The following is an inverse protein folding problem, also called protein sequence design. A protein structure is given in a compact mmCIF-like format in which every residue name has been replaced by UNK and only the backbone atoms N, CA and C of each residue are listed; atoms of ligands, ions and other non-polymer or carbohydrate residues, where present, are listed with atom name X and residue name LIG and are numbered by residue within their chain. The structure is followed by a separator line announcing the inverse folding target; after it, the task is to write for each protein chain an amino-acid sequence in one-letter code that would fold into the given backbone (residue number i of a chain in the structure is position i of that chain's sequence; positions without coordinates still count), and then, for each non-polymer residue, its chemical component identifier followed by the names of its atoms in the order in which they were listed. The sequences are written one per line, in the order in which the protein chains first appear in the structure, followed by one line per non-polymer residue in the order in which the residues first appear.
data_IF_736029398540
#
_entry.id   IF_736029398540
#
_cell.length_a   1.000
_cell.length_b   1.000
_cell.length_c   1.000
_cell.angle_alpha   90.00
_cell.angle_beta   90.00
_cell.angle_gamma   90.00
#
_symmetry.space_group_name_H-M   'P 1'
#
loop_
_entity.id
_entity.type
_entity.pdbx_description
1 polymer ?
#
# COMPACT_ATOMS: atom_id res chain seq x y z
N UNK A 1 27.34 54.62 48.00
CA UNK A 1 27.35 55.56 46.77
C UNK A 1 25.96 55.40 46.29
N UNK A 2 24.69 55.55 46.45
CA UNK A 2 23.13 54.86 46.09
C UNK A 2 23.59 55.43 44.76
N UNK A 3 22.60 54.18 43.59
CA UNK A 3 22.29 54.43 42.39
C UNK A 3 22.11 55.68 41.55
N UNK A 4 22.47 56.29 40.67
CA UNK A 4 21.68 57.52 40.34
C UNK A 4 20.15 57.26 39.83
N UNK A 5 19.46 58.04 39.84
CA UNK A 5 17.95 57.74 39.89
C UNK A 5 17.61 58.10 37.84
N UNK A 6 18.72 58.42 37.26
CA UNK A 6 18.82 58.40 35.87
C UNK A 6 18.97 57.01 34.88
N UNK A 7 19.52 56.09 35.62
CA UNK A 7 20.07 54.31 35.22
C UNK A 7 18.85 53.65 35.55
N UNK A 8 18.01 53.68 36.60
CA UNK A 8 16.65 53.16 36.69
C UNK A 8 15.68 53.21 35.80
N UNK A 9 15.22 54.48 35.35
CA UNK A 9 14.63 55.11 34.00
C UNK A 9 14.72 54.36 32.68
N UNK A 10 16.16 54.68 32.34
CA UNK A 10 17.23 53.80 30.78
C UNK A 10 16.65 52.30 31.10
N UNK A 11 17.07 51.75 32.43
CA UNK A 11 16.80 50.18 32.52
C UNK A 11 15.51 49.63 32.26
N UNK A 12 14.44 50.48 32.50
CA UNK A 12 12.90 50.58 32.15
C UNK A 12 12.75 50.28 31.08
N UNK A 13 12.78 51.29 30.03
CA UNK A 13 12.81 51.76 28.81
C UNK A 13 13.12 51.22 28.11
N UNK A 14 14.47 50.21 28.17
CA UNK A 14 15.16 49.08 27.38
C UNK A 14 14.61 48.02 28.03
N UNK A 15 14.20 47.56 29.14
CA UNK A 15 13.19 46.31 29.39
C UNK A 15 11.99 46.29 28.65
N UNK A 16 11.33 47.51 28.76
CA UNK A 16 9.90 47.66 28.03
C UNK A 16 9.87 47.96 26.62
N UNK A 17 10.99 48.22 25.73
CA UNK A 17 11.43 47.97 24.31
C UNK A 17 11.70 46.44 24.11
N UNK A 18 12.37 46.00 25.28
CA UNK A 18 12.89 44.12 24.73
C UNK A 18 11.56 43.55 24.81
N UNK A 19 10.72 43.66 25.82
CA UNK A 19 9.59 43.24 25.74
C UNK A 19 8.47 43.39 24.77
N UNK A 20 7.88 44.77 24.07
CA UNK A 20 7.58 44.47 23.12
C UNK A 20 8.10 43.68 21.47
N UNK A 21 9.56 43.73 21.56
CA UNK A 21 10.02 43.67 20.39
C UNK A 21 10.04 41.89 20.16
N UNK A 22 10.00 41.36 21.78
CA UNK A 22 9.77 39.99 21.73
C UNK A 22 8.51 39.30 21.73
N UNK A 23 7.14 40.50 22.33
CA UNK A 23 6.12 39.60 21.92
C UNK A 23 5.60 39.81 20.18
N UNK A 24 6.42 41.01 19.74
CA UNK A 24 6.01 40.94 18.06
C UNK A 24 6.93 39.91 17.72
N UNK A 25 8.17 39.48 17.75
CA UNK A 25 8.49 38.54 17.50
C UNK A 25 7.76 37.20 17.66
N UNK A 26 7.31 36.85 18.32
CA UNK A 26 6.89 35.92 19.41
C UNK A 26 5.77 35.72 18.13
N UNK A 27 4.58 36.31 18.33
CA UNK A 27 3.84 36.91 17.11
C UNK A 27 3.84 36.67 15.42
N UNK A 28 4.82 37.19 15.19
CA UNK A 28 5.46 36.76 13.91
C UNK A 28 5.73 35.37 13.49
N UNK A 29 6.60 34.49 14.69
CA UNK A 29 6.84 33.30 14.61
C UNK A 29 5.68 32.02 14.44
N UNK A 30 4.57 32.58 15.10
CA UNK A 30 3.66 31.93 14.58
C UNK A 30 2.40 32.27 13.65
N UNK A 31 2.61 33.42 13.11
CA UNK A 31 2.08 33.48 12.18
C UNK A 31 2.78 32.62 10.63
N UNK A 32 4.12 32.67 10.79
CA UNK A 32 5.20 32.05 9.96
C UNK A 32 4.30 30.42 9.99
N UNK A 33 4.59 30.09 11.17
CA UNK A 33 4.14 28.51 11.58
C UNK A 33 2.88 28.22 10.60
N UNK A 34 1.95 28.83 11.27
CA UNK A 34 0.75 28.93 10.62
C UNK A 34 0.46 28.80 8.94
N UNK A 35 1.92 29.82 8.66
CA UNK A 35 1.47 29.96 7.07
C UNK A 35 2.28 28.86 6.68
N UNK A 36 3.53 28.53 7.46
CA UNK A 36 4.11 27.37 6.62
C UNK A 36 3.25 25.97 6.72
N UNK A 37 2.32 25.64 7.71
CA UNK A 37 1.49 24.57 7.76
C UNK A 37 0.55 24.46 6.57
N UNK A 38 0.13 25.76 6.44
CA UNK A 38 -1.51 25.81 5.77
C UNK A 38 -0.74 25.57 4.02
N UNK A 39 0.56 25.89 3.76
CA UNK A 39 1.29 25.82 2.63
C UNK A 39 1.67 24.33 2.39
N UNK A 40 1.68 24.21 3.33
CA UNK A 40 2.32 22.58 3.29
C UNK A 40 1.09 21.43 3.14
N UNK A 41 -0.19 21.97 3.28
CA UNK A 41 -1.27 20.89 3.57
C UNK A 41 -1.72 21.37 2.15
N UNK A 42 -1.46 22.44 1.28
CA UNK A 42 -1.93 23.02 0.38
C UNK A 42 -1.42 22.44 -1.05
N UNK A 43 0.05 22.65 -0.75
CA UNK A 43 1.23 21.25 -1.56
C UNK A 43 1.02 20.02 -1.80
N UNK A 44 0.49 19.63 -1.00
CA UNK A 44 0.43 18.33 -0.31
C UNK A 44 -1.00 17.35 -1.64
N UNK A 45 -2.03 18.77 -0.97
CA UNK A 45 -3.00 18.28 -2.05
C UNK A 45 -3.07 18.43 -3.52
N UNK A 46 -2.48 20.13 -3.99
CA UNK A 46 -2.13 19.84 -5.30
C UNK A 46 -1.21 18.59 -5.60
N UNK A 47 -0.39 18.30 -5.49
CA UNK A 47 0.83 16.95 -5.48
C UNK A 47 -0.04 15.81 -5.27
N UNK A 48 -0.75 15.07 -4.45
CA UNK A 48 -2.06 14.53 -4.84
C UNK A 48 -3.17 14.29 -5.76
N UNK A 49 -3.35 15.68 -6.15
CA UNK A 49 -4.63 16.13 -7.61
C UNK A 49 -3.81 15.96 -9.17
N UNK A 50 -2.18 15.82 -8.91
CA UNK A 50 -1.57 16.00 -9.97
C UNK A 50 -1.77 14.49 -9.94
N UNK A 51 -1.16 13.64 -8.92
CA UNK A 51 -0.78 12.01 -9.07
C UNK A 51 -1.88 11.68 -9.59
N UNK A 52 -2.99 12.19 -9.23
CA UNK A 52 -4.22 11.30 -9.72
C UNK A 52 -4.78 11.74 -11.11
N UNK A 53 -4.49 12.86 -11.58
CA UNK A 53 -4.68 13.21 -13.18
C UNK A 53 -3.40 12.40 -13.70
N UNK A 54 -1.92 12.36 -13.19
CA UNK A 54 -1.11 11.24 -13.83
C UNK A 54 -1.93 9.95 -13.99
N UNK A 55 -2.05 9.36 -13.13
CA UNK A 55 -2.99 7.93 -13.14
C UNK A 55 -4.40 7.79 -14.17
N UNK A 56 -4.66 9.04 -14.00
CA UNK A 56 -6.41 8.94 -15.13
C UNK A 56 -5.67 8.95 -16.95
N UNK A 57 -4.68 9.75 -16.38
CA UNK A 57 -3.90 9.82 -18.25
C UNK A 57 -3.25 8.81 -18.79
N UNK A 58 -2.49 7.78 -18.10
CA UNK A 58 -2.10 6.22 -18.26
C UNK A 58 -3.54 5.67 -18.34
N UNK A 59 -4.11 5.64 -17.74
CA UNK A 59 -5.08 4.64 -17.56
C UNK A 59 -6.39 4.94 -18.94
N UNK A 60 -6.31 6.07 -19.43
CA UNK A 60 -6.95 6.79 -20.71
C UNK A 60 -5.57 6.24 -22.18
N UNK A 61 -4.68 6.34 -21.96
CA UNK A 61 -3.39 5.44 -22.76
C UNK A 61 -3.75 4.30 -22.89
N UNK A 62 -4.19 3.40 -21.68
CA UNK A 62 -4.24 2.21 -21.98
C UNK A 62 -6.09 1.65 -22.09
N UNK A 63 -6.68 2.25 -22.31
CA UNK A 63 -8.54 1.99 -22.31
C UNK A 63 -8.69 0.89 -23.03
N UNK A 64 -7.96 0.77 -24.09
CA UNK A 64 -8.01 -0.84 -25.17
C UNK A 64 -7.40 -1.83 -24.53
N UNK A 65 -6.75 -1.45 -23.61
CA UNK A 65 -5.86 -2.62 -23.37
C UNK A 65 -6.69 -3.12 -21.93
N UNK A 66 -7.47 -2.01 -20.89
CA UNK A 66 -8.86 -2.62 -20.24
C UNK A 66 -9.85 -2.44 -20.79
N UNK A 67 -10.58 -2.01 -22.07
CA UNK A 67 -11.40 -2.63 -22.41
C UNK A 67 -11.60 -4.47 -22.81
N UNK A 68 -10.12 -4.40 -23.53
CA UNK A 68 -9.77 -5.83 -23.53
C UNK A 68 -9.90 -7.00 -22.46
N UNK A 69 -9.21 -6.26 -21.30
CA UNK A 69 -8.99 -7.53 -19.80
C UNK A 69 -10.07 -7.74 -19.49
N UNK A 70 -11.46 -6.62 -19.24
CA UNK A 70 -13.19 -6.52 -18.91
C UNK A 70 -13.59 -7.51 -20.10
N UNK A 71 -13.60 -7.31 -21.43
CA UNK A 71 -14.21 -8.09 -22.11
C UNK A 71 -14.17 -9.26 -22.22
N UNK A 72 -12.82 -9.96 -21.98
CA UNK A 72 -12.61 -11.58 -21.76
C UNK A 72 -13.25 -12.40 -20.43
N UNK A 73 -12.84 -12.08 -19.93
CA UNK A 73 -13.85 -12.79 -18.45
C UNK A 73 -15.57 -12.44 -18.56
N UNK A 74 -15.89 -11.47 -18.86
CA UNK A 74 -17.51 -11.10 -19.51
C UNK A 74 -17.82 -11.75 -20.26
N UNK A 75 -16.91 -12.17 -21.33
CA UNK A 75 -17.41 -13.04 -22.61
C UNK A 75 -17.49 -14.24 -22.13
N UNK A 76 -16.40 -15.12 -21.31
CA UNK A 76 -16.45 -16.00 -20.57
C UNK A 76 -17.45 -16.55 -19.72
N UNK A 77 -17.94 -15.31 -18.74
CA UNK A 77 -19.09 -15.66 -17.85
C UNK A 77 -20.59 -15.25 -18.55
N UNK A 78 -20.38 -14.95 -19.63
CA UNK A 78 -21.66 -15.19 -20.37
C UNK A 78 -21.47 -16.62 -21.44
N UNK A 79 -20.51 -17.12 -21.81
CA UNK A 79 -20.39 -18.56 -22.48
C UNK A 79 -21.42 -19.30 -20.97
N UNK A 80 -20.81 -19.35 -20.17
CA UNK A 80 -20.90 -20.14 -19.30
C UNK A 80 -22.68 -20.64 -18.88
N UNK A 81 -23.03 -19.14 -18.14
CA UNK A 81 -24.39 -18.78 -18.58
C UNK A 81 -25.10 -19.55 -19.41
N UNK A 82 -24.71 -19.04 -20.97
CA UNK A 82 -25.61 -19.48 -21.74
C UNK A 82 -25.28 -21.22 -21.87
N UNK A 83 -24.49 -21.63 -21.55
CA UNK A 83 -24.48 -23.19 -21.34
C UNK A 83 -25.79 -23.53 -19.98
N UNK A 84 -26.02 -22.87 -19.05
CA UNK A 84 -26.55 -23.42 -18.23
C UNK A 84 -28.50 -23.01 -18.58
N UNK A 85 -28.83 -22.16 -19.81
CA UNK A 85 -29.88 -22.18 -20.51
C UNK A 85 -30.23 -23.47 -21.27
N UNK A 86 -29.22 -24.63 -21.41
CA UNK A 86 -29.42 -25.79 -22.24
C UNK A 86 -30.49 -26.73 -21.22
N UNK A 87 -31.72 -27.04 -21.94
CA UNK A 87 -32.61 -27.97 -20.78
C UNK A 87 -32.21 -29.15 -20.56
N UNK A 88 -30.66 -30.35 -21.97
CA UNK A 88 -30.42 -30.93 -21.81
C UNK A 88 -29.01 -31.19 -20.64
N UNK A 89 -29.01 -30.36 -19.85
CA UNK A 89 -27.53 -30.09 -19.30
C UNK A 89 -27.92 -31.05 -17.58
N UNK A 90 -26.54 -32.01 -18.04
CA UNK A 90 -26.83 -32.79 -16.59
C UNK A 90 -26.60 -31.89 -15.08
N UNK A 91 -27.25 -32.21 -14.37
CA UNK A 91 -26.89 -31.46 -12.65
C UNK A 91 -25.37 -31.32 -12.58
N UNK A 92 -24.65 -32.13 -12.90
CA UNK A 92 -23.23 -31.81 -12.53
C UNK A 92 -22.39 -30.90 -13.77
N UNK A 93 -22.56 -30.94 -14.25
CA UNK A 93 -22.42 -29.92 -15.26
C UNK A 93 -22.92 -28.84 -15.08
N UNK A 94 -23.92 -28.55 -14.63
CA UNK A 94 -25.02 -27.37 -14.69
C UNK A 94 -24.15 -26.53 -13.10
N UNK A 95 -23.69 -27.29 -12.51
CA UNK A 95 -22.94 -27.31 -11.26
C UNK A 95 -21.41 -26.69 -11.22
N UNK A 96 -21.09 -26.97 -11.94
CA UNK A 96 -19.89 -26.73 -13.03
C UNK A 96 -19.30 -25.58 -13.57
N UNK A 97 -20.44 -25.21 -14.36
CA UNK A 97 -20.67 -23.81 -15.57
C UNK A 97 -21.46 -22.99 -14.32
N UNK A 98 -21.90 -23.11 -13.35
CA UNK A 98 -22.29 -22.14 -12.58
C UNK A 98 -21.20 -21.55 -11.59
N UNK A 99 -20.63 -22.54 -10.92
CA UNK A 99 -19.25 -22.24 -10.17
C UNK A 99 -18.00 -21.52 -11.20
N UNK A 100 -18.03 -21.90 -12.13
CA UNK A 100 -17.21 -21.14 -13.41
C UNK A 100 -17.39 -19.79 -13.96
N UNK A 101 -19.05 -19.26 -14.11
CA UNK A 101 -19.29 -17.97 -13.86
C UNK A 101 -19.64 -17.03 -12.87
N UNK A 102 -19.28 -17.43 -11.75
CA UNK A 102 -19.28 -17.22 -10.36
C UNK A 102 -17.86 -16.92 -10.45
N UNK A 103 -16.78 -17.50 -10.44
CA UNK A 103 -15.27 -17.47 -10.50
C UNK A 103 -15.10 -16.55 -11.79
N UNK A 104 -15.49 -16.17 -12.51
CA UNK A 104 -15.51 -15.31 -13.91
C UNK A 104 -16.19 -13.66 -13.42
N UNK A 105 -17.21 -13.81 -12.35
CA UNK A 105 -17.47 -12.73 -11.88
C UNK A 105 -16.46 -12.02 -11.27
N UNK A 106 -16.76 -13.13 -9.87
CA UNK A 106 -16.10 -12.42 -9.30
C UNK A 106 -14.18 -11.91 -9.25
N UNK A 107 -13.75 -12.58 -10.69
CA UNK A 107 -12.32 -11.96 -11.24
C UNK A 107 -12.63 -10.97 -11.52
N UNK A 108 -13.66 -10.56 -12.46
CA UNK A 108 -14.24 -9.21 -13.18
C UNK A 108 -14.42 -8.19 -12.05
N UNK A 109 -15.37 -8.69 -10.71
CA UNK A 109 -15.29 -7.73 -9.59
C UNK A 109 -13.48 -6.93 -8.69
N UNK A 110 -12.73 -8.05 -8.67
CA UNK A 110 -11.87 -7.31 -8.13
C UNK A 110 -10.98 -6.52 -8.98
N UNK A 111 -11.00 -6.86 -10.85
CA UNK A 111 -10.25 -6.05 -11.52
C UNK A 111 -10.69 -4.38 -11.59
N UNK A 112 -12.47 -4.63 -11.16
CA UNK A 112 -12.97 -3.25 -11.31
C UNK A 112 -12.42 -2.53 -10.19
N UNK A 113 -12.12 -3.16 -8.82
CA UNK A 113 -12.01 -2.62 -6.99
C UNK A 113 -10.44 -2.23 -7.60
N UNK A 114 -9.44 -3.11 -8.24
CA UNK A 114 -7.84 -2.25 -8.28
C UNK A 114 -7.67 -1.89 -9.41
N UNK A 115 -8.62 -1.19 -10.19
CA UNK A 115 -8.45 -0.10 -11.12
C UNK A 115 -9.38 0.99 -10.07
N UNK A 116 -10.21 1.07 -9.47
CA UNK A 116 -10.64 2.11 -8.54
C UNK A 116 -9.58 2.35 -7.54
N UNK A 117 -9.13 1.25 -6.86
CA UNK A 117 -8.07 2.32 -5.84
C UNK A 117 -6.56 2.30 -6.64
N UNK A 118 -6.61 1.85 -7.77
CA UNK A 118 -5.18 2.68 -8.80
C UNK A 118 -5.46 4.06 -9.12
N UNK A 119 -7.23 4.12 -9.59
CA UNK A 119 -7.07 5.68 -9.85
C UNK A 119 -7.56 6.44 -8.39
N UNK A 120 -7.77 5.93 -7.16
CA UNK A 120 -8.32 7.47 -6.52
C UNK A 120 -6.99 7.59 -5.65
N UNK A 121 -5.85 6.48 -5.99
CA UNK A 121 -4.40 7.30 -5.36
C UNK A 121 -5.10 6.45 -3.40
N UNK A 122 -4.35 6.25 -2.97
CA UNK A 122 -4.14 6.20 -1.34
C UNK A 122 -4.46 7.54 -0.86
N UNK A 123 -5.97 8.13 -0.76
CA UNK A 123 -5.97 9.77 0.45
C UNK A 123 -5.80 8.82 1.79
N UNK A 124 -3.92 9.20 2.43
CA UNK A 124 -3.87 8.56 3.54
C UNK A 124 -4.55 9.19 4.96
N UNK A 125 -5.39 8.02 5.44
CA UNK A 125 -6.25 8.16 6.55
C UNK A 125 -4.92 7.67 7.52
N UNK A 126 -3.94 8.65 7.82
CA UNK A 126 -2.95 8.33 8.94
C UNK A 126 -3.93 7.97 10.24
N UNK A 127 -3.69 6.81 10.72
CA UNK A 127 -3.32 6.16 12.29
C UNK A 127 -1.95 5.87 12.62
N UNK A 128 -2.18 5.50 13.90
CA UNK A 128 -1.18 4.90 14.70
C UNK A 128 -1.36 3.43 14.73
N UNK A 129 -0.71 2.46 14.52
CA UNK A 129 -1.15 1.14 14.51
C UNK A 129 -0.12 0.38 14.98
N UNK A 130 -0.17 -0.89 16.29
CA UNK A 130 0.51 -1.89 16.30
C UNK A 130 0.79 -2.95 15.30
N UNK A 131 2.10 -3.14 14.36
CA UNK A 131 2.31 -4.40 13.21
C UNK A 131 1.79 -5.43 13.35
N UNK A 132 1.47 -5.73 14.67
CA UNK A 132 1.28 -7.38 15.09
C UNK A 132 -0.23 -7.25 15.11
N UNK A 133 -1.10 -6.54 15.03
CA UNK A 133 -2.57 -6.20 14.63
C UNK A 133 -2.55 -6.97 13.23
N UNK A 134 -2.15 -5.91 12.47
CA UNK A 134 -1.99 -5.60 10.56
C UNK A 134 -1.32 -7.38 10.31
N UNK A 135 -0.46 -7.87 10.80
CA UNK A 135 0.05 -9.39 10.46
C UNK A 135 -1.11 -10.50 11.10
N UNK A 136 -1.47 -10.26 12.18
CA UNK A 136 -2.89 -11.48 12.73
C UNK A 136 -4.02 -11.20 11.31
N UNK A 137 -4.10 -10.08 10.75
CA UNK A 137 -5.64 -9.67 10.36
C UNK A 137 -5.26 -10.18 8.96
N UNK A 138 -3.85 -10.76 8.33
CA UNK A 138 -3.11 -10.83 7.16
C UNK A 138 -3.30 -12.14 7.39
N UNK A 139 -2.71 -12.83 8.25
CA UNK A 139 -2.79 -14.19 8.51
C UNK A 139 -4.29 -14.84 8.14
N UNK A 140 -5.44 -14.11 9.12
CA UNK A 140 -6.14 -14.62 9.19
C UNK A 140 -6.94 -14.98 7.58
N UNK A 141 -6.52 -13.80 7.01
CA UNK A 141 -7.41 -13.08 5.44
C UNK A 141 -6.58 -14.41 4.71
N UNK A 142 -5.08 -14.85 4.95
CA UNK A 142 -4.99 -15.67 3.80
C UNK A 142 -4.37 -17.46 3.86
N UNK A 143 -4.78 -17.53 5.27
CA UNK A 143 -4.24 -19.05 5.70
C UNK A 143 -5.34 -19.60 5.11
N UNK A 144 -6.86 -19.36 4.97
CA UNK A 144 -7.70 -20.34 4.44
C UNK A 144 -7.50 -20.51 2.84
N UNK A 145 -7.16 -19.36 2.24
CA UNK A 145 -6.37 -19.59 0.60
C UNK A 145 -5.34 -20.35 0.80
N UNK A 146 -4.45 -20.36 1.71
CA UNK A 146 -3.10 -21.67 1.26
C UNK A 146 -3.47 -22.89 1.47
N UNK A 147 -4.33 -22.66 2.67
CA UNK A 147 -5.27 -24.63 2.85
C UNK A 147 -5.47 -25.13 1.63
N UNK A 148 -6.61 -24.26 1.07
CA UNK A 148 -7.09 -24.70 -0.27
C UNK A 148 -6.42 -24.80 -1.15
N UNK A 149 -5.15 -23.83 -1.16
CA UNK A 149 -4.57 -24.71 -2.65
C UNK A 149 -3.13 -25.44 -2.16
N UNK A 150 -3.39 -26.15 -0.75
CA UNK A 150 -2.52 -27.22 -0.03
C UNK A 150 -0.70 -26.53 -0.27
N UNK A 151 -0.92 -25.01 0.39
CA UNK A 151 0.60 -24.49 0.24
C UNK A 151 0.35 -24.32 1.77
N UNK A 152 2.07 -24.14 2.26
CA UNK A 152 2.39 -24.04 3.77
C UNK A 152 2.87 -22.36 3.57
N UNK A 153 1.82 -21.87 4.52
CA UNK A 153 1.80 -20.41 5.07
C UNK A 153 2.68 -20.14 6.38
N UNK A 154 3.21 -19.40 6.19
CA UNK A 154 4.40 -19.36 7.68
C UNK A 154 4.43 -17.88 7.92
N UNK A 155 4.13 -17.42 9.20
CA UNK A 155 4.25 -15.79 9.30
C UNK A 155 5.03 -15.54 10.88
N UNK A 156 6.00 -15.01 10.92
CA UNK A 156 6.58 -14.55 11.73
C UNK A 156 6.45 -12.96 12.73
N UNK A 157 5.90 -13.35 13.88
CA UNK A 157 5.57 -12.28 14.42
C UNK A 157 6.78 -11.52 15.32
N UNK A 158 6.82 -9.76 14.75
CA UNK A 158 7.91 -9.74 15.30
C UNK A 158 8.21 -9.43 16.89
N UNK A 159 9.45 -9.37 17.50
CA UNK A 159 9.98 -9.69 18.97
C UNK A 159 9.58 -8.89 19.80
N UNK A 160 9.75 -7.22 18.65
CA UNK A 160 9.47 -5.79 19.48
C UNK A 160 8.15 -5.51 18.83
N UNK A 161 7.30 -5.07 19.81
CA UNK A 161 6.64 -3.81 19.80
C UNK A 161 6.78 -2.47 18.42
N UNK A 162 6.57 -3.07 17.54
CA UNK A 162 6.74 -2.06 16.23
C UNK A 162 5.11 -1.53 15.69
N UNK A 163 5.48 0.03 15.55
CA UNK A 163 4.32 0.99 15.04
C UNK A 163 4.44 1.66 14.16
N UNK A 164 3.68 1.63 13.25
CA UNK A 164 3.39 2.33 12.17
C UNK A 164 2.61 3.52 12.07
N UNK A 165 2.78 4.70 11.61
CA UNK A 165 1.92 5.47 11.05
C UNK A 165 1.50 5.63 9.80
N UNK A 166 0.07 5.75 9.06
CA UNK A 166 -0.05 5.12 8.13
C UNK A 166 -1.66 4.98 7.31
N UNK A 167 -2.17 4.50 6.23
CA UNK A 167 -3.24 4.04 6.05
C UNK A 167 -3.04 2.54 6.44
N UNK A 168 -4.04 1.82 7.48
CA UNK A 168 -4.26 1.11 7.49
C UNK A 168 -4.47 -0.42 6.56
N UNK A 169 -5.40 0.51 5.67
CA UNK A 169 -6.69 -0.64 4.84
C UNK A 169 -5.51 -0.63 3.56
N UNK A 170 -5.21 1.24 2.96
CA UNK A 170 -3.76 0.42 1.73
C UNK A 170 -2.74 -0.10 2.42
N UNK A 171 -2.06 0.05 3.34
CA UNK A 171 -1.31 -0.97 3.89
C UNK A 171 -1.59 -2.48 4.22
N UNK A 172 -2.79 -2.78 4.54
CA UNK A 172 -2.99 -4.17 4.62
C UNK A 172 -3.48 -4.51 3.06
N UNK A 173 -3.93 -3.96 2.04
CA UNK A 173 -4.26 -3.86 0.77
C UNK A 173 -3.01 -4.49 -0.12
N UNK A 174 -2.07 -4.03 0.28
CA UNK A 174 -1.15 -4.03 -0.95
C UNK A 174 -0.24 -5.08 -0.13
N UNK A 175 -0.29 -5.01 0.94
CA UNK A 175 0.34 -6.64 1.72
C UNK A 175 -0.03 -7.77 1.01
N UNK A 176 -1.92 -7.66 0.90
CA UNK A 176 -2.78 -8.96 0.66
C UNK A 176 -2.34 -8.99 -1.13
N UNK A 177 -2.35 -8.15 -1.17
CA UNK A 177 -1.60 -8.21 -3.15
C UNK A 177 -0.36 -8.77 -3.51
N UNK A 178 0.71 -8.61 -2.58
CA UNK A 178 1.78 -9.60 -2.50
C UNK A 178 1.62 -11.13 -2.23
N UNK A 179 1.25 -11.21 -0.68
CA UNK A 179 0.65 -12.41 -0.04
C UNK A 179 -0.02 -13.18 -1.37
N UNK A 180 -1.17 -12.50 -2.08
CA UNK A 180 -1.72 -13.53 -3.05
C UNK A 180 -0.78 -13.87 -4.29
N UNK A 181 0.17 -13.07 -4.68
CA UNK A 181 1.15 -13.19 -5.65
C UNK A 181 1.76 -14.35 -5.84
N UNK A 182 2.20 -14.37 -4.63
CA UNK A 182 2.92 -15.22 -3.53
C UNK A 182 2.47 -16.69 -3.89
N UNK A 183 1.26 -16.87 -3.04
CA UNK A 183 0.27 -18.30 -3.26
C UNK A 183 -0.01 -18.40 -4.74
N UNK A 184 -0.22 -17.89 -5.52
CA UNK A 184 -0.63 -17.79 -7.17
C UNK A 184 0.72 -18.13 -7.90
N UNK A 185 2.01 -17.92 -7.06
CA UNK A 185 3.32 -18.16 -8.01
C UNK A 185 4.03 -19.85 -7.48
N UNK A 186 3.37 -20.24 -6.45
CA UNK A 186 3.24 -21.31 -5.46
C UNK A 186 2.24 -22.70 -6.55
N UNK A 187 2.91 -23.76 -6.68
CA UNK A 187 2.39 -25.23 -7.00
C UNK A 187 1.77 -25.77 -5.51
N UNK A 188 1.29 -26.99 -5.71
CA UNK A 188 0.50 -27.36 -5.12
C UNK A 188 1.98 -28.29 -3.81
N UNK A 189 2.08 -27.72 -2.60
CA UNK A 189 2.70 -28.38 -1.59
C UNK A 189 3.97 -27.40 -1.77
N UNK A 190 4.17 -25.89 -2.59
CA UNK A 190 5.00 -24.82 -1.96
C UNK A 190 4.92 -24.76 -1.00
N UNK A 191 5.72 -23.46 -0.40
CA UNK A 191 5.66 -22.46 0.63
C UNK A 191 5.30 -20.89 0.27
N UNK A 192 4.87 -20.18 1.48
CA UNK A 192 5.17 -18.60 1.47
C UNK A 192 5.40 -18.62 2.86
N UNK A 193 6.05 -17.25 2.70
CA UNK A 193 6.35 -16.75 3.96
C UNK A 193 5.63 -15.14 4.29
N UNK A 194 5.41 -14.67 5.26
CA UNK A 194 6.00 -13.46 5.69
C UNK A 194 6.61 -13.24 7.02
N UNK A 195 7.51 -12.15 6.88
CA UNK A 195 8.17 -12.16 8.41
C UNK A 195 8.12 -10.35 7.82
N UNK A 196 8.69 -9.18 9.04
CA UNK A 196 8.80 -8.04 9.30
C UNK A 196 10.33 -8.00 9.97
N UNK A 197 11.28 -7.16 9.65
CA UNK A 197 12.26 -6.82 10.03
C UNK A 197 12.40 -5.11 10.16
N UNK A 198 13.53 -4.89 10.26
CA UNK A 198 13.89 -3.66 10.05
C UNK A 198 14.25 -3.17 11.99
N UNK A 199 14.97 -3.58 12.27
CA UNK A 199 14.77 -3.46 13.92
C UNK A 199 16.22 -2.66 13.61
N UNK A 200 16.74 -1.06 14.11
CA UNK A 200 17.28 -0.60 13.92
C UNK A 200 17.39 0.11 12.99
N UNK A 201 16.63 0.18 12.06
CA UNK A 201 16.51 0.85 10.70
C UNK A 201 15.35 2.12 11.42
N UNK A 202 15.43 2.90 10.30
CA UNK A 202 14.12 3.58 10.28
C UNK A 202 12.60 3.19 9.66
N UNK A 203 12.81 2.58 8.98
CA UNK A 203 11.79 1.28 8.29
C UNK A 203 11.62 0.05 8.62
N UNK A 204 10.26 -0.38 8.58
CA UNK A 204 9.76 -1.45 8.59
C UNK A 204 10.03 -2.17 7.39
N UNK A 205 10.23 -3.46 7.24
CA UNK A 205 10.65 -4.32 6.18
C UNK A 205 9.72 -5.51 6.50
N UNK A 206 8.99 -5.47 5.07
CA UNK A 206 7.57 -6.76 5.34
C UNK A 206 8.16 -7.72 3.88
N UNK A 207 8.34 -8.50 4.31
CA UNK A 207 9.24 -9.90 3.46
C UNK A 207 7.95 -10.62 3.26
N UNK A 208 7.65 -10.81 1.71
CA UNK A 208 7.15 -11.47 1.69
C UNK A 208 7.72 -12.90 0.43
N UNK A 209 8.26 -13.78 1.31
CA UNK A 209 8.86 -14.88 -0.15
C UNK A 209 8.15 -16.12 -0.37
N UNK A 210 7.84 -16.70 -1.40
CA UNK A 210 7.47 -17.67 -2.43
C UNK A 210 8.41 -18.71 -2.99
N UNK A 211 7.87 -19.93 -2.69
CA UNK A 211 8.73 -20.86 -3.03
C UNK A 211 8.30 -21.37 -4.79
N UNK A 212 7.97 -20.37 -5.24
CA UNK A 212 7.38 -20.54 -6.80
C UNK A 212 8.35 -20.83 -7.78
N UNK A 213 8.05 -20.88 -8.57
CA UNK A 213 8.65 -20.42 -10.67
C UNK A 213 10.31 -19.31 -10.22
N UNK A 214 9.50 -18.10 -9.13
CA UNK A 214 10.23 -17.14 -9.23
C UNK A 214 9.98 -16.05 -11.00
N UNK A 215 10.90 -15.21 -11.11
CA UNK A 215 10.45 -14.17 -11.70
C UNK A 215 11.80 -13.80 -13.03
N UNK A 216 11.40 -14.06 -14.46
CA UNK A 216 12.70 -13.39 -15.19
C UNK A 216 13.00 -12.67 -15.09
N UNK A 217 14.21 -12.25 -15.17
CA UNK A 217 15.12 -11.10 -15.36
C UNK A 217 14.77 -10.12 -16.29
N UNK A 218 14.18 -10.54 -17.61
CA UNK A 218 13.58 -9.47 -18.28
C UNK A 218 12.35 -9.06 -17.77
N UNK A 219 11.50 -9.30 -16.82
CA UNK A 219 10.45 -9.28 -16.16
C UNK A 219 10.58 -7.85 -15.41
N UNK A 220 11.99 -8.26 -14.47
CA UNK A 220 11.92 -7.65 -13.16
C UNK A 220 11.83 -6.08 -13.39
N UNK A 221 12.41 -6.00 -14.16
CA UNK A 221 12.43 -4.04 -14.83
C UNK A 221 10.91 -3.68 -14.75
N UNK A 222 10.10 -4.09 -15.39
CA UNK A 222 8.72 -3.77 -15.26
C UNK A 222 7.63 -4.35 -14.27
N UNK A 223 8.03 -5.11 -13.63
CA UNK A 223 6.84 -5.63 -12.10
C UNK A 223 6.15 -4.51 -12.00
N UNK A 224 6.30 -3.59 -11.78
CA UNK A 224 5.24 -2.87 -11.31
C UNK A 224 4.87 -1.81 -12.18
N UNK A 225 5.07 -2.03 -13.75
CA UNK A 225 4.44 -1.19 -14.72
C UNK A 225 2.82 -1.60 -14.10
N UNK A 226 1.93 -0.48 -14.52
CA UNK A 226 0.72 -0.92 -14.84
C UNK A 226 0.00 -1.63 -15.59
N UNK A 227 -0.65 -2.42 -15.73
CA UNK A 227 -1.14 -3.61 -16.71
C UNK A 227 -0.22 -4.38 -16.59
N UNK A 228 0.70 -4.63 -16.34
CA UNK A 228 2.17 -5.04 -16.96
C UNK A 228 1.61 -6.88 -16.19
N UNK A 229 1.95 -8.18 -16.72
CA UNK A 229 1.38 -9.09 -16.43
C UNK A 229 2.30 -10.32 -16.81
N UNK A 230 2.87 -11.02 -16.24
CA UNK A 230 3.58 -12.50 -17.36
C UNK A 230 2.58 -13.59 -17.02
N UNK A 231 1.10 -13.53 -16.57
CA UNK A 231 0.21 -13.88 -16.18
C UNK A 231 -0.90 -13.83 -16.83
N UNK A 232 -1.36 -15.26 -17.50
CA UNK A 232 -3.06 -15.11 -18.20
C UNK A 232 -3.70 -14.63 -17.69
N UNK A 233 -4.07 -14.45 -16.38
CA UNK A 233 -5.48 -14.28 -15.60
C UNK A 233 -5.37 -13.13 -14.34
N UNK A 234 -3.70 -12.24 -14.64
CA UNK A 234 -3.71 -11.46 -13.86
C UNK A 234 -4.09 -10.14 -14.28
N UNK A 235 -4.97 -9.20 -13.59
CA UNK A 235 -4.71 -7.56 -13.50
C UNK A 235 -3.81 -6.98 -14.25
N UNK A 236 -2.46 -6.94 -13.65
CA UNK A 236 -1.08 -6.44 -13.82
C UNK A 236 -1.16 -5.19 -13.17
N UNK A 237 -2.50 -5.11 -12.15
CA UNK A 237 -2.42 -3.76 -11.22
C UNK A 237 -1.93 -3.96 -9.91
N UNK A 238 -1.87 -5.47 -9.97
CA UNK A 238 -1.43 -5.26 -7.97
C UNK A 238 -0.14 -5.18 -7.25
N UNK A 239 0.95 -5.35 -8.47
CA UNK A 239 2.36 -4.38 -7.83
C UNK A 239 2.07 -2.88 -8.10
N UNK A 240 1.89 -2.51 -9.10
CA UNK A 240 1.72 -1.23 -9.12
C UNK A 240 0.76 -0.81 -8.14
N UNK A 241 0.05 -1.22 -8.02
CA UNK A 241 -0.62 -0.68 -6.10
C UNK A 241 0.27 -0.59 -5.44
N UNK A 242 1.01 -1.60 -4.88
CA UNK A 242 2.02 -1.86 -3.80
C UNK A 242 2.46 -0.93 -4.05
N UNK A 243 3.24 -0.88 -4.95
CA UNK A 243 4.58 0.46 -5.44
C UNK A 243 3.87 1.95 -5.00
N UNK A 244 2.77 2.02 -5.31
CA UNK A 244 1.75 2.96 -4.96
C UNK A 244 1.46 3.36 -3.89
N UNK A 245 0.82 2.66 -2.57
CA UNK A 245 0.96 2.55 -1.33
C UNK A 245 2.43 2.77 -0.31
N UNK A 246 3.75 2.19 -1.26
CA UNK A 246 4.64 2.20 -0.55
C UNK A 246 5.47 4.09 -0.70
N UNK A 247 5.14 3.74 -2.10
CA UNK A 247 5.56 5.51 -2.42
C UNK A 247 4.75 6.73 -1.60
N UNK A 248 3.42 6.75 -1.60
CA UNK A 248 2.50 7.51 -0.82
C UNK A 248 2.42 7.63 1.02
N UNK A 249 3.42 6.60 0.92
CA UNK A 249 3.73 6.30 2.59
C UNK A 249 5.58 6.91 3.07
N UNK A 250 6.18 7.31 2.03
CA UNK A 250 7.07 7.51 1.91
C UNK A 250 8.15 6.55 1.71
N UNK A 251 7.86 5.11 1.43
CA UNK A 251 8.47 4.13 1.78
C UNK A 251 8.86 3.55 -0.25
N UNK A 252 9.04 2.39 -0.18
CA UNK A 252 9.05 1.78 -1.53
C UNK A 252 9.37 0.31 -1.61
N UNK A 253 9.14 -0.49 -2.77
CA UNK A 253 9.51 -1.54 -2.36
C UNK A 253 10.09 -2.57 -3.63
N UNK A 254 10.67 -3.70 -3.15
CA UNK A 254 11.97 -4.37 -3.60
C UNK A 254 11.63 -5.73 -4.33
N UNK A 255 11.95 -6.55 -5.11
CA UNK A 255 11.74 -8.03 -5.86
C UNK A 255 13.48 -8.12 -5.87
N UNK A 256 13.27 -9.33 -5.23
CA UNK A 256 14.73 -10.19 -5.38
C UNK A 256 14.65 -11.52 -5.75
N UNK A 257 15.05 -12.54 -6.37
CA UNK A 257 14.97 -13.86 -6.33
C UNK A 257 15.77 -14.70 -4.71
N UNK A 258 15.13 -15.59 -4.84
CA UNK A 258 15.21 -16.47 -3.74
C UNK A 258 16.55 -17.54 -4.23
N UNK A 259 17.55 -18.32 -3.54
CA UNK A 259 18.74 -18.93 -3.76
C UNK A 259 18.29 -20.36 -3.98
N UNK A 260 17.02 -20.29 -3.26
CA UNK A 260 16.45 -21.70 -2.90
C UNK A 260 15.14 -21.81 -4.28
N UNK A 261 15.08 -21.00 -5.04
CA UNK A 261 13.89 -20.98 -5.99
C UNK A 261 12.95 -19.81 -5.48
N UNK A 262 11.82 -19.01 -6.25
CA UNK A 262 11.13 -18.15 -5.66
C UNK A 262 11.30 -16.73 -5.76
N UNK A 263 10.64 -15.74 -5.59
CA UNK A 263 10.98 -14.50 -5.38
C UNK A 263 10.39 -14.12 -4.24
N UNK A 264 11.06 -12.81 -3.38
CA UNK A 264 10.76 -12.50 -2.87
C UNK A 264 10.53 -11.10 -2.79
N UNK A 265 9.35 -10.45 -2.50
CA UNK A 265 8.80 -9.03 -2.32
C UNK A 265 9.60 -8.34 -0.86
N UNK A 266 9.91 -7.42 -0.96
CA UNK A 266 10.16 -6.66 0.69
C UNK A 266 9.56 -5.07 0.22
N UNK A 267 8.59 -5.04 1.27
CA UNK A 267 7.48 -3.35 0.65
C UNK A 267 8.24 -2.58 2.61
N UNK A 268 9.24 -1.64 1.60
CA UNK A 268 9.62 -0.92 3.30
C UNK A 268 8.81 0.28 3.55
N UNK A 269 8.33 0.60 4.52
CA UNK A 269 7.85 1.28 5.14
C UNK A 269 8.17 2.38 6.18
N UNK A 270 8.28 3.76 6.49
CA UNK A 270 8.67 4.03 7.63
C UNK A 270 7.94 4.16 9.01
N UNK A 271 8.97 4.06 10.10
CA UNK A 271 8.38 3.73 11.20
C UNK A 271 7.94 5.15 11.77
N UNK A 272 6.42 5.14 12.52
CA UNK A 272 6.19 5.95 13.26
C UNK A 272 7.31 6.78 14.16
N UNK A 273 7.22 8.24 13.83
CA UNK A 273 8.46 8.93 14.41
C UNK A 273 8.15 8.52 16.26
N UNK A 274 8.99 7.65 16.78
CA UNK A 274 9.46 8.25 18.51
C UNK A 274 9.32 9.63 18.65
N UNK A 275 8.09 9.90 19.41
CA UNK A 275 7.87 10.78 20.36
C UNK A 275 9.25 10.70 21.23
N UNK A 276 10.33 11.42 20.96
CA UNK A 276 11.29 11.26 21.97
C UNK A 276 10.66 12.19 23.20
N UNK A 277 10.31 11.46 24.28
CA UNK A 277 9.55 11.69 25.77
C UNK A 277 11.29 11.77 26.38
N UNK A 278 12.07 13.38 26.33
CA UNK A 278 12.82 13.89 26.69
C UNK A 278 12.16 14.41 28.24
N UNK A 279 11.57 13.76 29.41
CA UNK A 279 11.42 13.12 30.68
C UNK A 279 12.46 14.12 31.58
#
# INVERSE_FOLDING_TARGET
MPPHPADDDELRQAFALFSETSEMLAGTYLELQAQVARLTSELADANGELARRERLSALGEMAAQVAHQLRTPLSTALLYAGHLTRPQLGEADRIRFAEKTVSRLRYLERLIQDMLLFVKGARLSEEVFPITHLLEELAQTIEPHAVAKNIKFHFEMPLTDMVLTGDRQAISGALINLLENALQACDSGGAVSLAVGGEGSPFAAFLVEDSGAGIPEAARERLFEPFFTTRGEGSGLGLAIVRQVAEAHGGWVECAPRSEGGSCFTLYLPFAARERNDG
#
